data_IF_056966012535
#
_entry.id   IF_056966012535
#
_cell.length_a   1.000
_cell.length_b   1.000
_cell.length_c   1.000
_cell.angle_alpha   90.00
_cell.angle_beta   90.00
_cell.angle_gamma   90.00
#
_symmetry.space_group_name_H-M   'P 1'
#
loop_
_entity.id
_entity.type
_entity.pdbx_description
1 polymer ?
#
# COMPACT_ATOMS: atom_id res chain seq x y z
N UNK A 1 -11.42 -12.79 -9.16
CA UNK A 1 -10.68 -11.26 -8.20
C UNK A 1 -10.01 -10.62 -9.83
N UNK A 2 -9.62 -9.44 -10.30
CA UNK A 2 -9.28 -9.11 -11.19
C UNK A 2 -7.54 -9.01 -10.60
N UNK A 3 -6.85 -9.66 -12.01
CA UNK A 3 -5.33 -9.01 -11.44
C UNK A 3 -5.25 -7.81 -11.97
N UNK A 4 -4.20 -6.99 -11.31
CA UNK A 4 -3.69 -5.66 -12.23
C UNK A 4 -3.27 -5.75 -13.60
N UNK A 5 -3.77 -4.72 -14.54
CA UNK A 5 -2.34 -4.82 -15.92
C UNK A 5 -1.52 -4.59 -15.50
N UNK A 6 -0.88 -3.22 -14.81
CA UNK A 6 0.20 -2.84 -14.55
C UNK A 6 0.27 -2.23 -13.14
N UNK A 7 1.58 -1.95 -12.21
CA UNK A 7 1.98 -1.96 -11.12
C UNK A 7 3.71 -1.15 -11.35
N UNK A 8 3.26 0.46 -11.07
CA UNK A 8 4.09 1.60 -11.10
C UNK A 8 4.64 2.33 -9.88
N UNK A 9 5.83 1.93 -9.27
CA UNK A 9 6.24 2.85 -8.27
C UNK A 9 7.09 4.41 -8.86
N UNK A 10 6.71 5.37 -8.01
CA UNK A 10 7.74 6.52 -8.75
C UNK A 10 8.64 6.63 -8.33
N UNK A 11 9.63 7.56 -9.04
CA UNK A 11 10.96 7.67 -8.57
C UNK A 11 11.79 7.68 -6.80
N UNK A 12 10.80 8.76 -6.70
CA UNK A 12 10.69 9.20 -5.14
C UNK A 12 9.89 8.34 -3.94
N UNK A 13 9.92 7.05 -4.71
CA UNK A 13 9.07 5.60 -3.63
C UNK A 13 7.96 6.31 -3.13
N UNK A 14 7.24 7.42 -3.22
CA UNK A 14 6.19 8.05 -2.65
C UNK A 14 4.75 7.81 -3.12
N UNK A 15 4.60 7.33 -4.40
CA UNK A 15 3.69 6.87 -4.78
C UNK A 15 3.47 5.48 -5.09
N UNK A 16 2.25 4.26 -5.33
CA UNK A 16 2.61 3.54 -5.96
C UNK A 16 0.83 3.28 -6.43
N UNK A 17 1.10 3.50 -7.83
CA UNK A 17 0.21 3.31 -8.77
C UNK A 17 -0.48 1.50 -9.65
N UNK A 18 -1.39 1.26 -9.09
CA UNK A 18 -1.86 0.13 -9.67
C UNK A 18 -2.96 0.42 -10.67
N UNK A 19 -2.77 -0.51 -11.47
CA UNK A 19 -3.73 -0.20 -13.00
C UNK A 19 -4.64 -1.79 -13.02
N UNK A 20 -6.12 -1.70 -13.00
CA UNK A 20 -7.37 -2.46 -13.54
C UNK A 20 -7.31 -1.67 -14.21
N UNK A 21 -7.90 -2.51 -15.69
CA UNK A 21 -8.95 -2.37 -16.49
C UNK A 21 -8.76 -1.09 -17.12
N UNK A 22 -7.70 -0.78 -17.29
CA UNK A 22 -6.96 0.46 -17.78
C UNK A 22 -7.35 1.96 -16.56
N UNK A 23 -8.07 1.51 -15.85
CA UNK A 23 -8.02 2.49 -14.76
C UNK A 23 -6.83 2.73 -13.45
N UNK A 24 -6.55 3.76 -12.98
CA UNK A 24 -5.33 3.81 -12.33
C UNK A 24 -5.37 3.85 -11.22
N UNK A 25 -5.31 3.11 -10.11
CA UNK A 25 -5.09 3.77 -8.73
C UNK A 25 -3.97 4.23 -8.05
N UNK A 26 -3.80 5.10 -8.15
CA UNK A 26 -2.70 5.92 -6.99
C UNK A 26 -3.01 6.34 -5.80
N UNK A 27 -1.83 5.37 -5.28
CA UNK A 27 -1.21 5.44 -3.86
C UNK A 27 -0.63 5.72 -3.27
N UNK A 28 -0.37 6.83 -2.31
CA UNK A 28 0.65 7.49 -1.68
C UNK A 28 1.08 6.37 -0.61
N UNK A 29 2.71 6.19 -0.18
CA UNK A 29 3.30 5.23 0.83
C UNK A 29 2.43 5.60 2.15
N UNK A 30 2.52 7.13 2.47
CA UNK A 30 1.80 7.07 3.54
C UNK A 30 0.69 6.74 4.17
N UNK A 31 -0.41 6.25 2.68
CA UNK A 31 -1.59 5.98 3.06
C UNK A 31 -1.59 4.55 3.08
N UNK A 32 -0.60 3.99 2.24
CA UNK A 32 -0.25 2.04 2.56
C UNK A 32 -0.03 1.92 3.90
N UNK A 33 0.91 2.67 4.93
CA UNK A 33 1.44 2.83 5.95
C UNK A 33 0.95 2.73 7.09
N UNK A 34 0.14 3.81 6.51
CA UNK A 34 -1.38 4.22 7.80
C UNK A 34 -2.46 2.92 7.83
N UNK A 35 -3.46 2.53 6.33
CA UNK A 35 -3.88 1.43 6.29
C UNK A 35 -3.59 -0.04 5.93
N UNK A 36 -2.19 -0.45 6.78
CA UNK A 36 -1.23 -1.29 6.79
C UNK A 36 -2.25 -2.69 7.25
N UNK A 37 -2.41 -3.43 6.88
CA UNK A 37 -3.22 -5.05 7.59
C UNK A 37 -2.22 -5.76 8.56
N UNK A 38 -1.43 -4.63 9.19
CA UNK A 38 -0.24 -5.52 9.86
C UNK A 38 -1.37 -5.58 10.99
N UNK A 39 -0.86 -6.46 12.39
CA UNK A 39 -1.44 -6.43 13.37
C UNK A 39 -1.02 -5.59 14.87
N UNK A 40 0.07 -4.97 14.12
CA UNK A 40 0.85 -3.54 14.82
C UNK A 40 0.04 -2.49 14.16
N UNK A 41 -1.10 -2.25 13.33
CA UNK A 41 -1.39 -1.10 12.77
C UNK A 41 -2.98 -1.30 13.54
N UNK A 42 -4.16 -2.52 12.94
CA UNK A 42 -5.13 -3.24 13.20
C UNK A 42 -5.24 -3.60 14.10
N UNK A 43 -4.13 -4.23 15.42
CA UNK A 43 -4.46 -4.96 16.46
C UNK A 43 -4.76 -6.05 16.20
N UNK A 44 -5.17 -7.16 17.42
CA UNK A 44 -5.73 -8.18 17.31
C UNK A 44 -7.01 -8.53 17.38
N UNK A 45 -8.10 -7.42 17.59
CA UNK A 45 -9.32 -7.11 16.99
C UNK A 45 -9.88 -6.11 17.04
N UNK A 46 -11.52 -5.85 16.48
CA UNK A 46 -12.31 -4.70 16.09
C UNK A 46 -12.00 -3.79 17.66
N UNK A 47 -11.48 -2.21 17.15
CA UNK A 47 -10.98 -1.39 18.19
C UNK A 47 -9.47 -1.16 18.44
N UNK A 48 -8.72 -2.43 18.23
CA UNK A 48 -7.55 -2.24 19.03
C UNK A 48 -6.96 -1.45 17.80
N UNK A 49 -7.47 -0.93 16.50
CA UNK A 49 -6.25 0.26 15.51
C UNK A 49 -5.65 1.38 16.26
N UNK A 50 -4.24 1.46 15.94
CA UNK A 50 -3.69 2.54 16.18
C UNK A 50 -3.50 3.67 15.07
N UNK A 51 -3.83 4.63 16.03
CA UNK A 51 -4.03 5.52 14.49
C UNK A 51 -2.15 5.76 14.50
N UNK A 52 -1.80 5.81 13.12
CA UNK A 52 -0.68 6.31 13.20
C UNK A 52 -0.48 7.43 12.54
N UNK A 53 0.76 8.05 13.31
CA UNK A 53 1.18 9.96 13.21
C UNK A 53 2.42 9.70 12.51
N UNK A 54 2.54 11.05 12.05
CA UNK A 54 3.93 11.18 11.67
C UNK A 54 4.57 10.78 10.58
N UNK A 55 3.75 9.70 9.26
CA UNK A 55 3.76 9.04 7.95
C UNK A 55 4.03 9.53 6.86
N UNK A 56 4.11 10.89 7.08
CA UNK A 56 4.18 11.92 5.70
C UNK A 56 5.22 11.44 4.94
N UNK A 57 6.39 10.99 5.25
CA UNK A 57 7.55 11.33 5.15
C UNK A 57 7.68 9.95 5.14
N UNK A 58 7.02 8.53 5.00
CA UNK A 58 8.01 7.13 4.67
C UNK A 58 7.62 6.71 2.99
N UNK A 59 8.55 6.04 2.91
CA UNK A 59 8.90 5.55 1.50
C UNK A 59 8.36 3.64 1.26
N UNK A 60 8.24 3.72 0.13
CA UNK A 60 8.41 2.03 -0.30
C UNK A 60 10.28 1.40 -0.42
N UNK A 61 10.32 0.84 0.55
CA UNK A 61 11.85 0.18 0.14
C UNK A 61 11.73 -0.30 -0.74
N UNK A 62 11.47 -1.23 -0.73
CA UNK A 62 10.87 -2.64 -1.43
C UNK A 62 9.76 -2.81 -2.03
N UNK A 63 9.32 -3.14 -3.26
CA UNK A 63 8.13 -4.44 -3.80
C UNK A 63 8.87 -5.90 -3.91
N UNK A 64 8.13 -6.21 -3.61
CA UNK A 64 8.11 -8.05 -3.80
C UNK A 64 6.79 -8.83 -4.48
N UNK A 65 6.94 -9.32 -5.58
CA UNK A 65 5.50 -10.10 -5.58
C UNK A 65 4.95 -11.48 -5.38
N UNK A 66 3.64 -11.64 -4.32
CA UNK A 66 3.65 -12.44 -3.55
C UNK A 66 2.32 -13.55 -4.46
N UNK A 67 2.10 -14.49 -4.35
CA UNK A 67 1.36 -15.09 -5.49
C UNK A 67 1.72 -15.59 -6.65
N UNK A 68 0.66 -15.39 -7.58
CA UNK A 68 0.08 -15.39 -8.56
C UNK A 68 -0.47 -13.52 -9.33
N UNK A 69 -0.22 -13.32 -8.14
CA UNK A 69 -0.44 -11.80 -8.65
C UNK A 69 0.98 -10.94 -8.47
N UNK A 70 1.67 -10.88 -9.79
CA UNK A 70 2.46 -9.71 -9.92
C UNK A 70 2.80 -10.07 -11.61
#
# INVERSE_FOLDING_TARGET
MKTPSDIKLSKDKKKLTITFDEIEYPMSSEFLRVYSPSAEVQGHGPGQEILQLNKQNVEIEKLKPTGNYA
#
